data_IF_818705231961
#
_entry.id   IF_818705231961
#
_cell.length_a   1.000
_cell.length_b   1.000
_cell.length_c   1.000
_cell.angle_alpha   90.00
_cell.angle_beta   90.00
_cell.angle_gamma   90.00
#
_symmetry.space_group_name_H-M   'P 1'
#
loop_
_entity.id
_entity.type
_entity.pdbx_description
1 polymer ?
#
# COMPACT_ATOMS: atom_id res chain seq x y z
N UNK A 1 0.36 -31.85 18.70
CA UNK A 1 1.63 -31.01 19.44
C UNK A 1 2.60 -30.92 18.34
N UNK A 2 3.51 -29.83 18.99
CA UNK A 2 4.22 -28.96 18.31
C UNK A 2 5.69 -29.94 17.43
N UNK A 3 6.44 -29.93 17.04
CA UNK A 3 7.56 -30.59 16.39
C UNK A 3 8.77 -30.75 17.71
N UNK A 4 9.65 -31.66 17.27
CA UNK A 4 10.83 -31.80 18.68
C UNK A 4 11.58 -30.54 18.48
N UNK A 5 11.71 -29.78 19.95
CA UNK A 5 12.65 -28.92 19.78
C UNK A 5 13.67 -28.63 19.08
N UNK A 6 14.90 -29.60 18.70
CA UNK A 6 15.85 -29.71 18.01
C UNK A 6 15.26 -29.06 16.29
N UNK A 7 14.41 -30.15 15.99
CA UNK A 7 13.79 -29.47 14.74
C UNK A 7 13.18 -28.38 14.62
N UNK A 8 12.09 -27.33 15.44
CA UNK A 8 12.06 -26.56 15.86
C UNK A 8 13.24 -25.38 15.90
N UNK A 9 14.29 -25.87 16.16
CA UNK A 9 15.51 -25.06 16.56
C UNK A 9 16.06 -24.68 14.81
N UNK A 10 16.16 -26.07 14.16
CA UNK A 10 16.46 -25.84 13.00
C UNK A 10 16.22 -25.49 12.11
N UNK A 11 14.64 -25.18 11.91
CA UNK A 11 13.73 -24.41 10.71
C UNK A 11 13.78 -22.64 11.41
N UNK A 12 13.88 -22.48 12.79
CA UNK A 12 13.69 -21.66 12.74
C UNK A 12 15.35 -20.52 12.87
N UNK A 13 16.78 -21.59 12.88
CA UNK A 13 17.91 -20.71 12.25
C UNK A 13 18.32 -20.96 10.81
N UNK A 14 17.17 -21.47 10.29
CA UNK A 14 17.33 -21.87 8.58
C UNK A 14 16.56 -20.41 8.38
N UNK A 15 15.17 -19.89 8.96
CA UNK A 15 14.86 -18.84 8.14
C UNK A 15 15.34 -17.71 8.70
N UNK A 16 15.56 -17.55 10.22
CA UNK A 16 16.63 -16.41 10.20
C UNK A 16 18.36 -16.14 9.79
N UNK A 17 18.87 -16.99 9.42
CA UNK A 17 20.25 -17.13 9.05
C UNK A 17 20.39 -16.01 7.98
N UNK A 18 19.30 -16.17 6.82
CA UNK A 18 19.38 -15.06 5.49
C UNK A 18 18.82 -13.93 5.54
N UNK A 19 18.34 -13.82 7.23
CA UNK A 19 17.48 -12.30 7.37
C UNK A 19 19.01 -11.21 7.20
N UNK A 20 18.15 -9.90 6.78
CA UNK A 20 18.87 -8.90 6.98
C UNK A 20 19.00 -8.47 8.56
N UNK A 21 19.52 -9.16 9.94
CA UNK A 21 19.61 -8.13 11.20
C UNK A 21 18.69 -8.79 11.71
N UNK A 22 18.36 -8.30 13.00
CA UNK A 22 17.26 -8.22 13.58
C UNK A 22 15.61 -7.77 13.51
N UNK A 23 14.49 -7.76 14.09
CA UNK A 23 13.32 -6.99 13.78
C UNK A 23 13.89 -5.19 14.01
N UNK A 24 14.61 -4.90 14.31
CA UNK A 24 15.31 -3.80 14.55
C UNK A 24 16.17 -2.93 13.66
N UNK A 25 16.69 -3.38 13.02
CA UNK A 25 17.31 -3.73 11.59
C UNK A 25 16.04 -3.21 10.39
N UNK A 26 14.81 -3.94 10.71
CA UNK A 26 13.79 -4.11 9.78
C UNK A 26 13.17 -2.45 9.98
N UNK A 27 12.70 -2.65 11.49
CA UNK A 27 12.38 -0.96 11.90
C UNK A 27 13.15 0.55 11.32
N UNK A 28 14.76 0.14 11.75
CA UNK A 28 15.43 0.97 11.00
C UNK A 28 15.36 2.15 9.58
N UNK A 29 14.62 0.88 8.85
CA UNK A 29 14.08 0.77 7.47
C UNK A 29 13.04 1.83 7.24
N UNK A 30 12.64 2.06 7.76
CA UNK A 30 11.48 3.49 7.80
C UNK A 30 11.87 4.55 9.04
N UNK A 31 13.06 4.69 9.35
CA UNK A 31 13.26 5.85 9.99
C UNK A 31 12.78 6.96 9.85
N UNK A 32 12.39 7.24 8.72
CA UNK A 32 12.19 8.37 7.84
C UNK A 32 10.88 8.80 8.21
N UNK A 33 10.21 8.06 9.29
CA UNK A 33 8.59 8.28 9.54
C UNK A 33 8.33 8.26 11.08
N UNK A 34 8.34 9.65 11.36
CA UNK A 34 7.93 10.41 12.25
C UNK A 34 7.40 9.38 13.59
N UNK A 35 6.37 8.76 13.80
CA UNK A 35 5.17 8.01 13.88
C UNK A 35 5.65 6.58 14.62
N UNK A 36 6.05 6.59 15.22
CA UNK A 36 6.90 5.39 15.79
C UNK A 36 5.88 3.90 15.85
N UNK A 37 4.50 4.27 16.27
CA UNK A 37 3.70 2.89 16.45
C UNK A 37 3.89 2.45 14.51
N UNK A 38 3.39 3.35 13.49
CA UNK A 38 3.77 2.77 12.41
C UNK A 38 4.79 2.27 11.90
N UNK A 39 6.07 2.72 12.20
CA UNK A 39 7.11 2.23 12.25
C UNK A 39 7.39 0.81 12.66
N UNK A 40 7.02 0.31 13.91
CA UNK A 40 6.94 -0.57 14.58
C UNK A 40 6.41 -1.59 13.48
N UNK A 41 5.11 -1.57 13.66
CA UNK A 41 3.88 -1.93 12.66
C UNK A 41 4.71 -2.06 10.90
N UNK A 42 5.46 -1.22 10.19
CA UNK A 42 5.99 -1.62 9.25
C UNK A 42 7.02 -2.62 9.35
N UNK A 43 7.80 -2.38 10.49
CA UNK A 43 9.73 -2.90 10.42
C UNK A 43 8.72 -4.79 10.57
N UNK A 44 7.73 -4.72 11.51
CA UNK A 44 7.18 -6.14 11.91
C UNK A 44 6.64 -7.07 10.43
N UNK A 45 5.69 -6.27 9.59
CA UNK A 45 5.14 -6.47 8.15
C UNK A 45 5.78 -6.85 7.11
N UNK A 46 7.28 -6.31 7.37
CA UNK A 46 8.74 -6.57 6.40
C UNK A 46 9.52 -7.61 7.00
N UNK A 47 9.83 -7.95 8.48
CA UNK A 47 9.91 -8.79 8.79
C UNK A 47 9.41 -10.51 8.34
N UNK A 48 8.49 -10.12 8.76
CA UNK A 48 7.15 -11.39 8.49
C UNK A 48 6.70 -11.85 7.09
N UNK A 49 6.59 -11.03 6.14
CA UNK A 49 6.70 -11.49 5.15
C UNK A 49 7.91 -11.65 4.95
N UNK A 50 8.97 -11.75 4.86
CA UNK A 50 10.52 -12.35 4.61
C UNK A 50 10.90 -13.91 5.23
N UNK A 51 10.14 -13.43 6.99
CA UNK A 51 10.46 -14.75 7.72
C UNK A 51 9.47 -15.89 7.02
N UNK A 52 8.17 -15.43 6.97
CA UNK A 52 7.00 -16.59 6.19
C UNK A 52 7.56 -17.10 4.96
N UNK A 53 8.37 -16.24 3.84
CA UNK A 53 8.52 -17.02 2.44
C UNK A 53 9.86 -18.04 3.09
N UNK A 54 11.23 -17.55 4.04
CA UNK A 54 12.01 -18.41 4.53
C UNK A 54 11.55 -19.63 4.80
N UNK A 55 10.56 -19.56 5.81
CA UNK A 55 9.54 -20.69 6.28
C UNK A 55 9.15 -21.49 5.49
N UNK A 56 8.17 -21.24 3.84
CA UNK A 56 7.73 -21.59 2.77
C UNK A 56 8.80 -22.80 2.46
N UNK A 57 9.91 -21.86 2.01
CA UNK A 57 11.19 -22.75 1.61
C UNK A 57 12.19 -23.81 2.55
N UNK A 58 12.26 -23.47 4.12
CA UNK A 58 12.93 -24.30 4.49
C UNK A 58 12.14 -25.69 4.70
N UNK A 59 10.85 -25.37 4.62
CA UNK A 59 9.84 -26.63 4.71
C UNK A 59 9.55 -27.31 3.62
N UNK A 60 10.09 -26.90 2.51
CA UNK A 60 9.82 -27.10 1.13
C UNK A 60 8.34 -27.71 0.49
N UNK A 61 7.65 -26.30 0.85
CA UNK A 61 6.16 -26.32 0.39
C UNK A 61 5.80 -25.95 -1.12
N UNK A 62 5.12 -26.90 -1.95
CA UNK A 62 5.28 -26.86 -2.87
C UNK A 62 3.37 -26.61 -3.47
N UNK A 63 3.11 -26.82 -4.41
CA UNK A 63 1.51 -26.97 -5.12
C UNK A 63 0.70 -25.94 -3.99
N UNK A 64 -0.32 -26.44 -4.00
CA UNK A 64 -1.18 -25.65 -3.03
C UNK A 64 -0.93 -24.99 -1.71
N UNK A 65 -0.37 -25.68 -0.98
CA UNK A 65 0.23 -25.25 0.41
C UNK A 65 1.11 -24.19 0.33
N UNK A 66 1.81 -23.65 -1.00
CA UNK A 66 2.55 -22.73 -1.63
C UNK A 66 1.47 -21.51 -1.32
N UNK A 67 0.69 -21.90 -1.75
CA UNK A 67 -0.82 -20.61 -2.20
C UNK A 67 -0.88 -19.46 -0.56
N UNK A 68 -1.03 -19.86 0.27
CA UNK A 68 -1.40 -19.19 1.58
C UNK A 68 -0.18 -18.62 1.95
N UNK A 69 1.34 -18.76 1.82
CA UNK A 69 2.68 -18.28 1.97
C UNK A 69 2.61 -17.19 1.25
N UNK A 70 2.21 -17.25 0.06
CA UNK A 70 2.64 -16.11 -1.35
C UNK A 70 1.69 -14.95 -0.90
N UNK A 71 0.07 -15.73 -0.74
CA UNK A 71 -0.83 -14.61 -0.52
C UNK A 71 -0.39 -13.90 0.85
N UNK A 72 -0.14 -14.80 2.17
CA UNK A 72 0.58 -13.60 2.81
C UNK A 72 1.61 -12.70 2.79
N UNK A 73 2.87 -12.93 1.85
CA UNK A 73 3.94 -11.86 1.24
C UNK A 73 3.37 -10.71 0.77
N UNK A 74 2.15 -10.98 -0.15
CA UNK A 74 1.97 -10.20 -1.30
C UNK A 74 0.87 -9.03 -0.31
N UNK A 75 0.04 -9.68 0.46
CA UNK A 75 -0.47 -8.80 1.69
C UNK A 75 0.70 -8.06 2.74
N UNK A 76 1.66 -8.32 2.83
CA UNK A 76 2.69 -7.75 3.83
C UNK A 76 3.14 -6.63 2.87
N UNK A 77 3.71 -6.60 1.59
CA UNK A 77 4.62 -6.22 0.93
C UNK A 77 2.98 -5.19 0.12
N UNK A 78 2.39 -5.07 -0.16
CA UNK A 78 1.49 -4.24 -0.61
C UNK A 78 0.83 -3.08 0.45
N UNK A 79 0.51 -3.41 1.84
CA UNK A 79 0.56 -2.92 3.05
C UNK A 79 1.29 -2.15 3.42
N UNK A 80 2.66 -2.41 3.26
CA UNK A 80 4.10 -1.41 3.33
C UNK A 80 4.07 -0.42 2.42
N UNK A 81 3.34 -0.86 1.03
CA UNK A 81 3.55 0.38 0.11
C UNK A 81 2.48 1.70 0.25
N UNK A 82 1.58 0.48 0.91
CA UNK A 82 0.22 1.84 0.70
C UNK A 82 0.52 2.45 2.22
N UNK A 83 0.75 2.12 3.31
CA UNK A 83 1.25 2.90 4.45
C UNK A 83 2.30 3.74 4.42
N UNK A 84 3.14 3.45 3.45
CA UNK A 84 4.56 4.32 3.14
C UNK A 84 3.89 5.71 2.48
N UNK A 85 3.54 5.39 1.50
CA UNK A 85 2.81 6.52 0.41
C UNK A 85 2.00 7.18 0.64
N UNK A 86 0.91 6.70 1.36
CA UNK A 86 -0.23 6.95 2.54
C UNK A 86 0.36 8.22 3.26
N UNK A 87 1.42 7.35 4.03
CA UNK A 87 1.96 8.64 5.60
C UNK A 87 2.38 9.86 4.68
N UNK A 88 3.45 9.09 3.59
CA UNK A 88 3.93 10.34 2.95
C UNK A 88 3.21 11.59 2.51
N UNK A 89 2.27 10.72 1.64
CA UNK A 89 1.28 12.45 0.48
C UNK A 89 0.80 13.19 2.01
N UNK A 90 0.15 12.33 3.18
CA UNK A 90 -0.51 13.53 4.09
C UNK A 90 0.17 13.76 5.45
N UNK A 91 1.25 13.15 6.11
CA UNK A 91 1.71 13.43 7.14
C UNK A 91 3.22 14.76 6.70
N UNK A 92 3.45 14.37 5.15
CA UNK A 92 5.48 15.33 5.03
C UNK A 92 4.55 16.02 3.80
N UNK A 93 3.62 15.86 3.12
CA UNK A 93 3.36 16.67 1.69
C UNK A 93 2.43 17.03 1.78
N UNK A 94 1.05 16.90 2.56
CA UNK A 94 0.15 17.76 2.55
C UNK A 94 -0.26 19.06 2.18
N UNK A 95 0.31 19.63 2.36
CA UNK A 95 0.28 21.37 1.10
C UNK A 95 1.16 21.58 0.10
N UNK A 96 1.43 19.97 -1.08
CA UNK A 96 2.08 19.85 -1.85
C UNK A 96 1.15 20.27 -2.88
N UNK A 97 1.56 20.78 -3.65
CA UNK A 97 0.38 21.02 -5.10
C UNK A 97 0.00 19.80 -5.59
N UNK A 98 0.73 18.82 -5.87
CA UNK A 98 0.17 17.41 -6.63
C UNK A 98 -0.29 16.85 -5.28
N UNK A 99 -0.55 16.61 -4.18
CA UNK A 99 -1.55 16.44 -3.06
C UNK A 99 -2.73 16.80 -3.06
N UNK A 100 -2.80 18.53 -2.87
CA UNK A 100 -3.89 19.16 -3.06
C UNK A 100 -4.67 18.80 -4.28
N UNK A 101 -4.39 18.97 -5.54
CA UNK A 101 -4.35 18.57 -6.70
C UNK A 101 -5.09 16.94 -6.93
N UNK A 102 -4.58 16.04 -6.00
CA UNK A 102 -5.13 14.90 -5.94
C UNK A 102 -6.32 14.81 -4.84
N UNK A 103 -6.67 15.30 -4.08
CA UNK A 103 -7.58 15.71 -3.01
C UNK A 103 -8.68 16.49 -3.80
N UNK A 104 -8.64 17.06 -4.93
CA UNK A 104 -9.56 18.49 -5.47
C UNK A 104 -10.63 17.60 -7.06
N UNK A 105 -11.83 17.25 -6.60
CA UNK A 105 -12.62 17.08 -8.03
C UNK A 105 -13.48 18.40 -7.76
N UNK A 106 -14.29 18.29 -9.25
CA UNK A 106 -14.94 18.83 -9.70
C UNK A 106 -16.50 18.36 -9.15
N UNK A 107 -17.19 19.24 -8.22
CA UNK A 107 -18.83 18.67 -7.73
C UNK A 107 -19.61 20.08 -8.05
N UNK A 108 -21.15 19.49 -8.22
CA UNK A 108 -21.97 20.43 -8.84
C UNK A 108 -22.73 20.80 -7.07
N UNK A 109 -22.49 22.03 -6.41
CA UNK A 109 -23.12 22.16 -4.92
C UNK A 109 -24.42 22.97 -5.58
N UNK A 110 -25.28 22.23 -4.88
CA UNK A 110 -26.75 23.31 -4.74
C UNK A 110 -26.53 24.89 -3.93
N UNK A 111 -27.16 25.69 -4.35
CA UNK A 111 -27.11 26.81 -3.78
C UNK A 111 -28.42 27.16 -3.94
N UNK A 112 -29.49 28.07 -3.12
CA UNK A 112 -30.62 29.00 -3.14
C UNK A 112 -30.40 30.21 -4.43
N UNK A 113 -30.47 30.15 -5.28
CA UNK A 113 -30.11 31.03 -6.44
C UNK A 113 -31.73 31.48 -6.42
N UNK A 114 -32.56 31.12 -6.20
CA UNK A 114 -33.99 31.44 -5.97
C UNK A 114 -34.45 32.13 -4.49
N UNK A 115 -35.48 32.38 -4.76
CA UNK A 115 -36.60 32.71 -3.21
C UNK A 115 -36.62 31.34 -2.69
N UNK A 116 -36.32 30.95 -1.65
CA UNK A 116 -36.47 29.87 -0.38
C UNK A 116 -38.19 28.97 -1.05
N UNK A 117 -38.91 29.81 -1.32
CA UNK A 117 -40.58 29.45 -1.84
C UNK A 117 -40.65 29.02 -3.18
N UNK A 118 -39.67 29.28 -4.06
CA UNK A 118 -39.64 28.91 -5.27
C UNK A 118 -39.00 27.84 -5.65
N UNK A 119 -40.15 26.40 -6.11
CA UNK A 119 -39.84 25.08 -6.55
C UNK A 119 -39.80 25.15 -7.67
N UNK A 120 -38.68 24.52 -8.49
CA UNK A 120 -38.67 24.38 -9.97
C UNK A 120 -38.68 22.68 -9.71
N UNK A 121 -39.27 22.31 -10.93
CA UNK A 121 -39.20 20.42 -11.33
C UNK A 121 -39.05 20.58 -13.00
N UNK A 122 -38.58 19.71 -13.10
CA UNK A 122 -38.82 18.88 -14.45
C UNK A 122 -39.55 17.53 -14.62
N UNK A 123 -40.80 17.47 -14.97
CA UNK A 123 -41.39 16.52 -14.50
C UNK A 123 -42.17 16.28 -13.41
N UNK A 124 -41.84 15.42 -12.75
CA UNK A 124 -41.97 15.22 -11.62
C UNK A 124 -40.64 14.86 -10.69
N UNK A 125 -39.47 15.25 -10.94
CA UNK A 125 -38.27 15.30 -10.32
C UNK A 125 -38.00 16.93 -10.25
N UNK A 126 -37.44 17.41 -8.76
CA UNK A 126 -37.14 18.29 -7.76
C UNK A 126 -35.63 18.65 -8.83
N UNK A 127 -35.60 19.91 -9.17
CA UNK A 127 -34.93 21.16 -9.83
C UNK A 127 -33.96 21.42 -8.95
N UNK A 128 -32.37 21.71 -8.63
CA UNK A 128 -31.72 22.53 -7.81
C UNK A 128 -30.94 23.00 -8.56
N UNK A 129 -31.11 24.35 -8.08
CA UNK A 129 -29.66 24.85 -9.07
C UNK A 129 -28.45 25.14 -8.20
N UNK A 130 -27.40 25.04 -9.09
CA UNK A 130 -26.05 24.16 -8.13
C UNK A 130 -25.29 25.25 -8.90
N UNK A 131 -24.01 25.27 -8.25
CA UNK A 131 -22.85 26.11 -8.63
C UNK A 131 -21.83 25.23 -9.08
N UNK A 132 -20.78 25.08 -9.64
CA UNK A 132 -19.22 24.25 -10.40
C UNK A 132 -18.27 24.83 -9.63
N UNK A 133 -17.60 23.88 -8.77
CA UNK A 133 -16.58 24.15 -7.49
C UNK A 133 -16.10 23.21 -7.18
N UNK A 134 -14.50 23.51 -6.98
CA UNK A 134 -13.92 22.31 -6.45
C UNK A 134 -14.27 22.00 -4.76
N UNK A 135 -14.21 20.78 -4.54
CA UNK A 135 -14.56 19.62 -3.91
C UNK A 135 -13.30 19.29 -3.28
N UNK A 136 -13.24 18.35 -1.93
CA UNK A 136 -12.43 17.77 -1.51
C UNK A 136 -12.94 16.40 -1.58
N UNK A 137 -12.15 15.54 -2.07
CA UNK A 137 -11.86 14.16 -1.93
C UNK A 137 -11.30 13.80 -0.81
N UNK A 138 -12.51 12.71 -0.25
CA UNK A 138 -12.13 12.10 1.05
C UNK A 138 -10.88 11.01 0.70
N UNK A 139 -9.74 11.14 1.67
CA UNK A 139 -8.82 10.35 1.46
C UNK A 139 -8.70 8.61 1.20
N UNK A 140 -9.97 8.20 1.49
CA UNK A 140 -10.32 6.80 1.45
C UNK A 140 -10.65 6.45 0.54
N UNK A 141 -11.27 7.30 -0.82
CA UNK A 141 -12.12 7.36 -1.67
C UNK A 141 -11.04 7.59 -2.92
N UNK A 142 -9.71 7.89 -2.23
CA UNK A 142 -8.42 8.11 -3.47
C UNK A 142 -8.08 6.75 -3.71
N UNK A 143 -8.53 6.18 -4.85
CA UNK A 143 -7.88 4.75 -5.67
C UNK A 143 -6.00 4.91 -5.20
N UNK A 144 -5.50 3.62 -4.91
CA UNK A 144 -4.00 3.41 -4.31
C UNK A 144 -3.36 3.95 -5.94
N UNK A 145 -3.66 3.25 -7.19
CA UNK A 145 -2.45 3.59 -8.20
C UNK A 145 -2.79 5.43 -8.32
N UNK A 146 -3.66 6.21 -7.99
CA UNK A 146 -3.57 7.71 -8.24
C UNK A 146 -2.70 8.22 -6.72
N UNK A 147 -2.55 7.85 -5.65
CA UNK A 147 -1.32 8.03 -5.02
C UNK A 147 -0.36 7.61 -5.29
N UNK A 148 0.06 6.17 -5.81
CA UNK A 148 1.20 6.03 -6.52
C UNK A 148 1.41 7.09 -7.65
N UNK A 149 1.03 7.33 -8.37
CA UNK A 149 1.09 8.17 -9.34
C UNK A 149 1.37 9.96 -9.32
N UNK A 150 0.52 10.42 -8.30
CA UNK A 150 1.27 11.23 -7.42
C UNK A 150 2.08 11.04 -6.96
N UNK A 151 2.70 9.81 -5.82
CA UNK A 151 4.48 9.66 -5.71
C UNK A 151 5.20 9.76 -6.50
N UNK A 152 4.99 9.41 -7.95
CA UNK A 152 5.92 9.70 -9.24
C UNK A 152 5.98 10.97 -9.15
N UNK A 153 4.88 11.71 -9.39
CA UNK A 153 5.15 13.28 -9.70
C UNK A 153 5.85 14.81 -8.21
N UNK A 154 5.27 13.58 -7.34
CA UNK A 154 6.02 14.65 -6.60
C UNK A 154 7.64 13.84 -6.44
N UNK A 155 8.42 13.15 -6.89
CA UNK A 155 9.47 12.37 -7.07
C UNK A 155 9.98 11.73 -5.75
N UNK A 156 8.71 11.49 -5.10
CA UNK A 156 10.02 9.97 -3.55
C UNK A 156 9.47 8.75 -4.29
N UNK A 157 9.02 8.69 -5.42
CA UNK A 157 8.98 7.18 -6.18
C UNK A 157 9.35 7.15 -7.56
N UNK A 158 10.49 6.25 -7.66
CA UNK A 158 10.68 6.24 -9.08
C UNK A 158 9.95 5.38 -9.91
N UNK A 159 9.56 5.79 -10.99
CA UNK A 159 8.33 5.79 -12.61
C UNK A 159 8.50 4.39 -12.78
N UNK A 160 9.90 3.89 -12.55
CA UNK A 160 10.49 2.19 -13.19
C UNK A 160 9.93 1.33 -11.91
N UNK A 161 9.35 1.68 -10.91
CA UNK A 161 8.71 1.06 -9.83
C UNK A 161 6.88 1.25 -9.47
N UNK A 162 6.75 1.84 -10.68
CA UNK A 162 5.46 2.41 -10.34
C UNK A 162 4.24 1.18 -10.66
N UNK A 163 4.42 0.48 -11.64
CA UNK A 163 3.57 -0.42 -12.26
C UNK A 163 3.74 -1.82 -11.27
N UNK A 164 4.99 -2.33 -11.15
CA UNK A 164 5.39 -3.14 -9.70
C UNK A 164 4.54 -2.97 -8.67
N UNK A 165 4.51 -2.01 -7.98
CA UNK A 165 4.11 -1.82 -6.71
C UNK A 165 2.40 -1.42 -7.29
N UNK A 166 1.95 -0.99 -8.27
CA UNK A 166 0.13 -0.94 -8.33
C UNK A 166 -0.04 -2.89 -8.61
N UNK A 167 0.73 -3.23 -8.99
CA UNK A 167 0.26 -4.55 -9.50
C UNK A 167 0.71 -5.42 -8.64
N UNK A 168 1.44 -5.26 -7.36
CA UNK A 168 1.52 -5.53 -5.71
C UNK A 168 0.05 -5.39 -4.91
N UNK A 169 -0.49 -4.08 -5.19
CA UNK A 169 -1.39 -4.03 -4.60
C UNK A 169 -2.87 -4.42 -5.21
N UNK A 170 -2.53 -4.65 -6.35
CA UNK A 170 -4.14 -5.21 -7.25
C UNK A 170 -4.13 -6.82 -7.32
N UNK A 171 -2.74 -7.36 -6.90
CA UNK A 171 -2.81 -8.68 -6.28
C UNK A 171 -3.26 -9.31 -4.76
N UNK A 172 -3.04 -8.17 -3.98
CA UNK A 172 -3.89 -8.07 -2.47
C UNK A 172 -5.22 -8.22 -2.86
N UNK A 173 -5.63 -7.79 -3.36
CA UNK A 173 -7.21 -7.80 -3.80
C UNK A 173 -7.52 -9.05 -4.81
N UNK A 174 -7.08 -9.99 -5.58
CA UNK A 174 -7.13 -10.92 -5.92
C UNK A 174 -7.33 -11.73 -4.95
N UNK A 175 -6.39 -11.90 -3.42
CA UNK A 175 -6.43 -12.62 -2.33
C UNK A 175 -8.06 -13.01 -2.23
N UNK A 176 -9.12 -12.22 -2.85
CA UNK A 176 -10.46 -12.60 -2.50
C UNK A 176 -10.50 -13.72 -2.96
N UNK A 177 -11.36 -14.71 -2.48
CA UNK A 177 -11.45 -16.07 -3.69
C UNK A 177 -12.35 -15.79 -4.54
N UNK A 178 -13.32 -15.09 -4.71
CA UNK A 178 -14.10 -14.84 -5.97
C UNK A 178 -13.52 -14.21 -6.76
N UNK A 179 -12.52 -13.35 -6.89
CA UNK A 179 -11.92 -12.35 -7.24
C UNK A 179 -10.80 -13.25 -8.00
N UNK A 180 -10.38 -14.29 -7.70
CA UNK A 180 -9.21 -15.13 -7.81
C UNK A 180 -10.01 -16.34 -8.80
N UNK A 181 -11.39 -16.52 -8.40
CA UNK A 181 -11.83 -17.53 -9.04
C UNK A 181 -11.96 -16.94 -10.73
N UNK A 182 -13.05 -15.80 -10.38
CA UNK A 182 -13.34 -15.10 -12.13
C UNK A 182 -12.09 -15.24 -12.70
N UNK A 183 -10.78 -14.50 -12.39
CA UNK A 183 -9.86 -13.94 -13.38
C UNK A 183 -8.67 -15.20 -13.71
N UNK A 184 -8.97 -16.39 -13.17
CA UNK A 184 -8.20 -17.44 -13.11
C UNK A 184 -6.62 -17.10 -12.88
N UNK A 185 -6.52 -15.97 -12.14
CA UNK A 185 -4.88 -15.50 -12.04
C UNK A 185 -4.50 -16.77 -10.51
N UNK A 186 -3.57 -17.56 -10.45
CA UNK A 186 -2.94 -18.18 -9.86
C UNK A 186 -2.08 -17.01 -9.11
N UNK A 187 -2.02 -16.65 -8.02
CA UNK A 187 -0.81 -15.85 -7.32
C UNK A 187 0.37 -16.82 -7.45
N UNK A 188 1.61 -16.94 -8.59
CA UNK A 188 2.70 -17.13 -8.04
C UNK A 188 3.79 -16.54 -6.91
N UNK A 189 4.72 -17.61 -6.86
CA UNK A 189 6.01 -17.21 -5.94
C UNK A 189 7.01 -15.82 -6.53
N UNK A 190 6.82 -15.82 -8.08
CA UNK A 190 7.85 -14.82 -8.47
C UNK A 190 6.99 -13.22 -8.47
N UNK A 191 5.56 -13.06 -8.07
CA UNK A 191 4.89 -12.05 -8.07
C UNK A 191 5.54 -11.14 -6.50
N UNK A 192 5.57 -12.32 -5.44
CA UNK A 192 6.02 -12.14 -4.09
C UNK A 192 7.02 -11.95 -4.13
N UNK A 193 8.46 -12.47 -4.93
CA UNK A 193 9.73 -11.90 -5.28
C UNK A 193 10.12 -10.33 -5.63
N UNK A 194 8.83 -10.22 -6.63
CA UNK A 194 8.88 -9.03 -7.71
C UNK A 194 8.77 -7.71 -6.31
N UNK A 195 7.64 -7.76 -5.65
CA UNK A 195 7.14 -7.01 -4.02
C UNK A 195 8.53 -7.16 -3.28
N UNK A 196 8.76 -7.89 -3.19
CA UNK A 196 10.24 -7.68 -2.13
C UNK A 196 11.53 -7.16 -2.67
N UNK A 197 11.69 -7.53 -4.11
CA UNK A 197 12.88 -7.14 -4.78
C UNK A 197 12.47 -5.38 -4.76
N UNK A 198 11.91 -5.15 -5.40
CA UNK A 198 11.41 -3.53 -5.14
C UNK A 198 11.16 -2.97 -3.96
N UNK A 199 11.12 -3.51 -2.43
CA UNK A 199 11.20 -2.92 -1.52
C UNK A 199 11.90 -1.77 -1.27
N UNK A 200 13.61 -2.62 -0.85
CA UNK A 200 14.84 -1.90 -0.61
C UNK A 200 14.62 -0.79 -1.43
N UNK A 201 14.96 -0.32 -2.75
CA UNK A 201 15.29 0.00 -3.37
C UNK A 201 14.19 1.73 -3.41
N UNK A 202 12.61 1.30 -3.36
CA UNK A 202 11.83 2.12 -2.69
C UNK A 202 11.72 2.77 -1.56
N UNK A 203 12.66 1.86 -0.30
CA UNK A 203 12.66 2.78 0.94
C UNK A 203 13.78 3.52 0.82
N UNK A 204 14.96 2.99 0.28
CA UNK A 204 15.99 4.00 0.16
C UNK A 204 16.35 4.81 -0.84
N UNK A 205 15.16 5.18 -1.83
CA UNK A 205 15.11 5.85 -2.59
C UNK A 205 14.31 7.01 -1.40
N UNK A 206 13.14 6.68 -0.90
CA UNK A 206 12.21 7.52 -0.46
C UNK A 206 12.72 8.12 0.90
N UNK A 207 13.88 7.62 1.32
CA UNK A 207 14.39 7.75 2.86
C UNK A 207 15.19 9.00 1.89
N UNK A 208 16.09 9.02 1.22
CA UNK A 208 16.72 9.95 0.20
C UNK A 208 16.21 11.84 -0.08
N UNK A 209 14.37 11.20 -0.33
CA UNK A 209 14.09 12.24 -1.12
C UNK A 209 13.61 12.95 0.78
N UNK A 210 13.23 12.44 1.21
CA UNK A 210 12.82 13.00 2.40
C UNK A 210 13.73 13.66 3.42
N UNK A 211 15.08 13.69 3.24
CA UNK A 211 15.71 13.80 4.16
C UNK A 211 16.72 15.03 2.99
N UNK A 212 16.37 15.01 2.14
CA UNK A 212 16.52 16.29 1.35
C UNK A 212 15.18 17.23 0.96
N UNK A 213 14.14 16.82 1.46
CA UNK A 213 13.04 17.60 1.60
C UNK A 213 13.17 18.48 2.65
N UNK A 214 13.88 17.89 3.90
CA UNK A 214 13.46 18.47 5.32
C UNK A 214 14.77 19.32 5.18
N UNK A 215 15.92 19.13 4.55
CA UNK A 215 17.20 20.48 4.55
C UNK A 215 16.53 21.66 3.76
#
# INVERSE_FOLDING_TARGET
>A
MPLEEETRNLIHDYCVRDLPGDISWHIDKFSFIDDVELRLRLGRAFYSARYVYKLMEATFVQNDEQHPFVKFQIMQYASIYEAVITNLLWGLLKEHPEVIQLQTHKAYKPINALGSLTKVKYGEEDVFTCVYRDAKTPRNSIPFKDKVDCAVRIGFLEAAYAEDIKRTYELRNLAHIETEASKQLDVEIAQSKTAYWRLSPFLDYTASFVSNYNT
#
